data_IF_059245095862
#
_entry.id   IF_059245095862
#
_cell.length_a   1.000
_cell.length_b   1.000
_cell.length_c   1.000
_cell.angle_alpha   90.00
_cell.angle_beta   90.00
_cell.angle_gamma   90.00
#
_symmetry.space_group_name_H-M   'P 1'
#
loop_
_entity.id
_entity.type
_entity.pdbx_description
1 polymer ?
#
# COMPACT_ATOMS: atom_id res chain seq x y z
N UNK A 1 3.11 3.66 8.76
CA UNK A 1 2.00 4.30 7.53
C UNK A 1 1.27 5.06 9.30
N UNK A 2 0.79 6.43 8.75
CA UNK A 2 0.43 7.40 9.64
C UNK A 2 -0.82 8.23 9.28
N UNK A 3 -1.33 7.63 8.19
CA UNK A 3 -2.89 8.17 8.06
C UNK A 3 -3.94 8.52 9.17
N UNK A 4 -4.35 7.67 9.55
CA UNK A 4 -5.43 7.53 11.07
C UNK A 4 -4.75 8.68 11.86
N UNK A 5 -3.74 8.31 12.59
CA UNK A 5 -3.05 9.36 13.30
C UNK A 5 -2.86 10.50 12.58
N UNK A 6 -2.44 10.79 11.93
CA UNK A 6 -2.63 12.57 11.17
C UNK A 6 -3.63 12.41 10.86
N UNK A 7 -5.29 11.60 11.18
CA UNK A 7 -6.57 12.18 10.67
C UNK A 7 -7.06 12.70 11.98
N UNK A 8 -6.72 11.46 13.10
CA UNK A 8 -6.98 12.15 14.54
C UNK A 8 -6.45 13.37 15.37
N UNK A 9 -5.13 14.21 14.60
CA UNK A 9 -4.42 15.43 14.91
C UNK A 9 -5.21 16.75 13.85
N UNK A 10 -6.16 16.49 13.20
CA UNK A 10 -6.85 17.54 12.32
C UNK A 10 -6.20 17.30 11.22
N UNK A 11 -5.19 16.25 10.34
CA UNK A 11 -5.08 16.58 9.11
C UNK A 11 -6.64 15.99 7.68
N UNK A 12 -6.52 16.57 7.16
CA UNK A 12 -7.36 16.45 5.91
C UNK A 12 -7.53 15.05 5.30
N UNK A 13 -6.50 14.39 5.21
CA UNK A 13 -5.76 13.82 4.29
C UNK A 13 -4.38 13.41 4.26
N UNK A 14 -4.25 12.66 3.17
CA UNK A 14 -2.71 12.00 3.24
C UNK A 14 -2.34 11.50 1.95
N UNK A 15 -0.97 11.59 1.42
CA UNK A 15 -0.77 11.55 0.08
C UNK A 15 0.74 10.47 -0.01
N UNK A 16 1.00 9.62 -0.89
CA UNK A 16 2.18 8.76 -0.75
C UNK A 16 1.96 7.67 -1.44
N UNK A 17 2.78 6.87 -1.71
CA UNK A 17 2.91 5.57 -3.03
C UNK A 17 1.97 4.50 -2.49
N UNK A 18 1.56 4.64 -1.62
CA UNK A 18 1.15 3.18 -0.91
C UNK A 18 -0.40 2.93 -1.24
N UNK A 19 -0.99 4.73 -1.74
CA UNK A 19 -2.30 4.65 -2.09
C UNK A 19 -2.65 4.21 -3.68
N UNK A 20 -1.49 3.95 -4.45
CA UNK A 20 -1.42 3.34 -5.71
C UNK A 20 -1.64 2.13 -5.53
N UNK A 21 -1.52 1.16 -4.79
CA UNK A 21 -1.52 -0.34 -4.61
C UNK A 21 -2.66 -0.64 -3.40
N UNK A 22 -3.39 0.21 -2.97
CA UNK A 22 -4.21 0.13 -2.19
C UNK A 22 -5.49 0.98 -1.53
N UNK A 23 -5.76 1.26 -2.50
CA UNK A 23 -6.47 2.54 -2.92
C UNK A 23 -8.19 2.64 -1.97
N UNK A 24 -8.80 0.88 -2.14
CA UNK A 24 -10.02 0.88 -1.33
C UNK A 24 -9.53 0.98 -0.30
N UNK A 25 -8.51 0.19 0.34
CA UNK A 25 -8.42 0.21 1.84
C UNK A 25 -8.13 1.40 2.36
N UNK A 26 -8.00 2.29 1.73
CA UNK A 26 -7.62 3.64 2.83
C UNK A 26 -8.90 4.55 2.43
N UNK A 27 -9.35 4.72 1.44
CA UNK A 27 -10.77 5.01 1.17
C UNK A 27 -12.09 4.42 2.26
N UNK A 28 -11.60 3.33 2.66
CA UNK A 28 -12.45 2.30 3.99
C UNK A 28 -11.98 2.95 4.91
N UNK A 29 -10.62 2.97 5.70
CA UNK A 29 -10.17 3.58 6.46
C UNK A 29 -10.58 5.14 7.07
N UNK A 30 -11.03 5.98 6.01
CA UNK A 30 -11.27 7.30 5.62
C UNK A 30 -12.69 7.38 6.28
N UNK A 31 -13.21 6.32 5.32
CA UNK A 31 -14.58 6.49 5.84
C UNK A 31 -15.07 5.96 7.22
N UNK A 32 -14.87 5.20 7.40
CA UNK A 32 -14.53 4.50 9.13
C UNK A 32 -14.44 5.71 10.08
N UNK A 33 -13.35 6.47 9.90
CA UNK A 33 -13.19 7.68 10.05
C UNK A 33 -14.29 8.54 10.56
N UNK A 34 -14.90 9.06 9.55
CA UNK A 34 -15.64 10.33 9.17
C UNK A 34 -16.82 9.47 10.01
N UNK A 35 -16.98 8.03 10.12
CA UNK A 35 -18.25 7.83 10.65
C UNK A 35 -18.17 7.55 11.94
N UNK A 36 -17.27 7.73 12.49
CA UNK A 36 -16.40 7.79 14.07
C UNK A 36 -15.83 6.24 14.21
N UNK A 37 -16.57 5.75 13.37
CA UNK A 37 -15.75 4.27 13.88
C UNK A 37 -13.89 4.11 13.80
N UNK A 38 -13.41 4.50 15.09
CA UNK A 38 -11.80 4.37 15.24
C UNK A 38 -11.25 3.14 15.60
N UNK A 39 -12.20 2.16 15.40
CA UNK A 39 -11.42 0.58 15.73
C UNK A 39 -11.90 0.28 14.52
N UNK A 40 -12.91 0.29 13.38
CA UNK A 40 -13.06 0.22 11.98
C UNK A 40 -11.69 0.60 11.43
N UNK A 41 -11.24 2.33 11.82
CA UNK A 41 -10.13 2.91 11.01
C UNK A 41 -8.89 1.82 11.44
N UNK A 42 -8.86 1.89 12.68
CA UNK A 42 -7.57 1.46 12.91
C UNK A 42 -7.30 0.10 12.47
N UNK A 43 -8.34 -0.95 12.50
CA UNK A 43 -8.12 -2.25 12.00
C UNK A 43 -7.49 -2.36 10.30
N UNK A 44 -8.35 -1.30 9.52
CA UNK A 44 -7.47 -0.77 8.19
C UNK A 44 -6.04 -0.06 8.75
N UNK A 45 -5.77 0.55 9.06
CA UNK A 45 -4.19 0.69 9.53
C UNK A 45 -3.76 -0.05 9.86
N UNK A 46 -3.33 -1.39 10.36
CA UNK A 46 -2.95 -2.33 10.81
C UNK A 46 -3.06 -3.36 9.50
N UNK A 47 -4.07 -3.56 8.99
CA UNK A 47 -3.73 -3.97 7.41
C UNK A 47 -2.80 -3.37 6.52
N UNK A 48 -3.16 -2.00 6.54
CA UNK A 48 -2.60 -1.26 5.74
C UNK A 48 -0.91 -1.82 6.31
N UNK A 49 -0.27 -1.67 7.70
CA UNK A 49 0.41 -1.43 7.97
C UNK A 49 1.21 -2.77 7.31
N UNK A 50 0.50 -4.12 7.51
CA UNK A 50 1.29 -5.23 7.56
C UNK A 50 1.89 -5.33 6.01
N UNK A 51 0.83 -4.85 5.24
CA UNK A 51 1.04 -5.08 3.70
C UNK A 51 2.52 -4.08 3.28
N UNK A 52 2.40 -2.54 4.03
CA UNK A 52 3.59 -1.74 3.99
C UNK A 52 4.85 -2.19 4.56
N UNK A 53 4.87 -3.16 5.63
CA UNK A 53 6.16 -4.04 5.93
C UNK A 53 7.16 -4.89 4.60
N UNK A 54 6.24 -5.29 3.91
CA UNK A 54 6.61 -6.30 2.86
C UNK A 54 7.00 -5.27 1.54
N UNK A 55 6.03 -4.25 1.68
CA UNK A 55 6.31 -3.13 0.26
C UNK A 55 8.07 -2.21 0.24
N UNK A 56 8.27 -1.89 1.92
CA UNK A 56 9.31 -1.18 2.23
C UNK A 56 10.04 -2.11 2.70
N UNK A 57 10.35 -3.69 2.57
CA UNK A 57 11.67 -4.63 2.62
C UNK A 57 12.26 -4.61 1.56
N UNK A 58 12.04 -3.84 0.15
CA UNK A 58 12.59 -3.98 -1.22
C UNK A 58 12.50 -2.16 -1.35
N UNK A 59 13.39 -1.67 -2.48
CA UNK A 59 13.62 -0.09 -2.61
C UNK A 59 12.20 0.41 -3.54
N UNK A 60 11.21 1.05 -2.73
CA UNK A 60 9.94 1.42 -2.52
C UNK A 60 9.86 1.77 -4.20
N UNK A 61 10.02 2.31 -4.89
CA UNK A 61 10.01 3.20 -6.38
C UNK A 61 10.10 2.04 -7.09
N UNK A 62 10.80 1.17 -7.14
CA UNK A 62 11.25 -0.02 -7.76
C UNK A 62 10.21 -1.67 -7.78
N UNK A 63 9.28 -1.90 -6.06
CA UNK A 63 8.66 -1.86 -5.95
C UNK A 63 7.13 -1.95 -6.19
N UNK A 64 6.59 -0.28 -6.16
CA UNK A 64 4.94 -0.35 -6.40
C UNK A 64 4.95 -0.57 -7.57
N UNK A 65 6.19 -0.38 -9.16
CA UNK A 65 5.72 -0.21 -10.29
C UNK A 65 6.01 -2.02 -10.70
N UNK A 66 6.59 -2.55 -10.02
CA UNK A 66 6.51 -4.20 -10.02
C UNK A 66 5.27 -4.71 -9.74
N UNK A 67 4.69 -4.03 -8.50
CA UNK A 67 3.29 -4.37 -7.84
C UNK A 67 2.07 -4.08 -9.25
N UNK A 68 1.96 -2.71 -9.44
CA UNK A 68 1.43 -1.91 -10.80
C UNK A 68 1.20 -3.05 -12.21
N UNK A 69 2.63 -3.02 -12.21
CA UNK A 69 3.00 -4.19 -13.37
C UNK A 69 2.25 -5.65 -13.48
N UNK A 70 2.19 -6.09 -12.22
CA UNK A 70 1.67 -7.40 -11.66
C UNK A 70 0.22 -7.16 -11.64
N UNK A 71 -0.51 -6.40 -11.16
CA UNK A 71 -1.90 -5.57 -11.93
C UNK A 71 -2.24 -5.35 -12.85
N UNK A 72 -1.32 -5.57 -13.84
CA UNK A 72 -1.99 -5.37 -15.35
C UNK A 72 -1.38 -3.88 -15.47
N UNK A 73 -1.14 -2.92 -15.08
CA UNK A 73 -0.36 -1.58 -14.94
C UNK A 73 0.96 -1.27 -15.89
N UNK A 74 0.88 -1.22 -16.86
CA UNK A 74 2.55 -1.10 -17.37
C UNK A 74 3.08 0.16 -17.28
N UNK A 75 4.06 -0.07 -15.85
CA UNK A 75 4.51 0.58 -15.36
C UNK A 75 5.97 1.07 -15.86
N UNK A 76 6.73 0.09 -16.07
CA UNK A 76 7.92 -0.01 -16.21
C UNK A 76 9.17 -0.12 -15.22
N UNK A 77 10.66 -0.21 -15.52
CA UNK A 77 11.25 -0.29 -14.69
C UNK A 77 11.43 1.39 -13.89
N UNK A 78 12.23 1.41 -13.06
CA UNK A 78 12.57 2.91 -12.79
C UNK A 78 13.85 3.59 -13.35
N UNK A 79 13.87 4.64 -13.83
CA UNK A 79 14.87 5.37 -14.26
C UNK A 79 16.30 4.97 -13.64
N UNK A 80 17.39 5.26 -14.24
CA UNK A 80 18.29 5.45 -13.53
C UNK A 80 18.69 6.96 -12.47
N UNK A 81 18.93 7.27 -11.08
CA UNK A 81 20.32 6.05 -10.93
C UNK A 81 19.34 5.07 -9.92
N UNK A 82 17.76 5.15 -9.89
CA UNK A 82 17.27 4.09 -9.16
C UNK A 82 17.25 2.84 -10.38
N UNK A 83 17.05 1.17 -9.31
CA UNK A 83 17.46 0.32 -10.28
C UNK A 83 16.08 -0.78 -10.38
N UNK A 84 15.82 -1.66 -10.99
CA UNK A 84 15.01 -2.60 -11.10
C UNK A 84 15.18 -3.19 -9.93
N UNK A 85 14.33 -4.29 -9.03
CA UNK A 85 14.66 -5.30 -8.09
C UNK A 85 15.12 -6.44 -8.66
N UNK A 86 16.23 -6.72 -8.20
CA UNK A 86 16.96 -8.31 -8.05
C UNK A 86 15.89 -9.49 -7.99
N UNK A 87 15.70 -10.34 -8.57
CA UNK A 87 15.24 -11.52 -8.22
C UNK A 87 15.05 -12.28 -7.48
N UNK A 88 15.87 -12.39 -6.09
CA UNK A 88 15.77 -12.50 -4.81
C UNK A 88 14.77 -11.36 -4.11
N UNK A 89 15.07 -10.00 -4.16
CA UNK A 89 14.23 -8.63 -4.03
C UNK A 89 12.96 -8.86 -4.21
N UNK A 90 12.57 -9.52 -5.62
CA UNK A 90 10.99 -9.44 -6.16
C UNK A 90 10.62 -10.80 -5.38
N UNK A 91 11.40 -11.77 -5.13
CA UNK A 91 10.94 -13.37 -4.39
C UNK A 91 10.57 -12.71 -2.86
N UNK A 92 11.10 -11.80 -2.04
CA UNK A 92 10.86 -11.45 -1.32
C UNK A 92 10.22 -10.56 -1.04
N UNK A 93 9.80 -9.74 -1.85
CA UNK A 93 8.25 -8.87 -1.67
C UNK A 93 7.21 -9.35 -2.38
N UNK A 94 7.20 -10.62 -3.03
CA UNK A 94 5.74 -11.28 -3.41
C UNK A 94 5.66 -12.48 -2.24
N UNK A 95 6.57 -12.90 -1.25
CA UNK A 95 6.45 -13.86 -0.08
C UNK A 95 5.43 -12.55 0.99
N UNK A 96 6.43 -11.54 1.13
CA UNK A 96 5.52 -10.72 1.89
C UNK A 96 4.40 -9.88 1.71
N UNK A 97 3.87 -10.14 0.12
CA UNK A 97 2.93 -9.48 0.36
C UNK A 97 1.82 -10.59 0.16
N UNK A 98 2.05 -11.60 0.12
CA UNK A 98 1.02 -13.42 0.27
C UNK A 98 1.18 -13.45 1.20
N UNK A 99 1.85 -13.47 2.10
CA UNK A 99 1.74 -13.47 3.78
C UNK A 99 0.92 -12.48 4.29
N UNK A 100 0.93 -11.04 4.00
CA UNK A 100 0.20 -9.93 4.20
C UNK A 100 -1.62 -9.94 3.12
N UNK A 101 -1.45 -11.16 2.70
CA UNK A 101 -3.20 -11.02 2.31
C UNK A 101 -3.70 -9.27 1.34
N UNK A 102 -2.26 -9.27 0.43
CA UNK A 102 -2.44 -8.17 -0.34
C UNK A 102 -3.44 -8.21 -1.53
N UNK A 103 -3.32 -9.32 -2.11
CA UNK A 103 -4.77 -9.23 -3.10
C UNK A 103 -6.10 -9.11 -2.76
N UNK A 104 -6.32 -9.93 -1.21
CA UNK A 104 -7.95 -9.47 -0.72
C UNK A 104 -7.85 -7.86 -0.45
N UNK A 105 -6.58 -7.54 0.12
CA UNK A 105 -6.58 -5.83 0.23
C UNK A 105 -6.81 -5.15 -0.46
N UNK A 106 -6.10 -5.13 -1.81
CA UNK A 106 -6.05 -4.60 -2.58
C UNK A 106 -7.86 -4.56 -3.65
N UNK A 107 -8.36 -5.21 -3.36
CA UNK A 107 -9.73 -5.48 -4.19
C UNK A 107 -10.42 -3.81 -4.22
N UNK A 108 -11.56 -3.35 -5.42
CA UNK A 108 -12.32 -2.79 -5.32
C UNK A 108 -11.73 -1.05 -4.94
N UNK A 109 -11.03 -0.66 -5.86
CA UNK A 109 -10.59 0.97 -5.36
C UNK A 109 -10.03 1.81 -7.04
N UNK A 110 -10.30 0.67 -7.81
CA UNK A 110 -10.39 1.12 -9.16
C UNK A 110 -11.63 1.30 -10.67
N UNK A 111 -12.42 1.01 -9.86
CA UNK A 111 -13.88 0.72 -10.46
C UNK A 111 -14.84 1.81 -9.97
#
# INVERSE_FOLDING_TARGET
EMCLPALTMGAHGAIGTTYNILPGLFSQLFECYQAGDLAGAQAKQYQANRIIRAFTAVPSIAAVKAILTRMGFPCGAPRAPMRPLSEAELAKLWQGLDAADFLAAADKGWA
#
